data_IF_126735419540
#
_entry.id   IF_126735419540
#
_cell.length_a   1.000
_cell.length_b   1.000
_cell.length_c   1.000
_cell.angle_alpha   90.00
_cell.angle_beta   90.00
_cell.angle_gamma   90.00
#
_symmetry.space_group_name_H-M   'P 1'
#
loop_
_entity.id
_entity.type
_entity.pdbx_description
1 polymer ?
#
# COMPACT_ATOMS: atom_id res chain seq x y z
N UNK A 1 12.73 23.69 -21.97
CA UNK A 1 13.64 23.91 -20.90
C UNK A 1 12.94 24.21 -19.65
N UNK A 2 12.98 22.95 -18.51
CA UNK A 2 11.93 23.30 -17.20
C UNK A 2 12.81 23.38 -16.44
N UNK A 3 12.66 24.67 -15.92
CA UNK A 3 13.12 25.68 -14.89
C UNK A 3 12.62 25.11 -13.46
N UNK A 4 13.50 24.08 -13.26
CA UNK A 4 13.61 23.72 -11.67
C UNK A 4 13.55 25.14 -10.69
N UNK A 5 12.79 25.74 -10.02
CA UNK A 5 13.20 26.51 -9.12
C UNK A 5 13.62 26.18 -7.75
N UNK A 6 14.29 25.66 -7.53
CA UNK A 6 14.58 25.40 -5.64
C UNK A 6 13.91 25.88 -4.59
N UNK A 7 13.19 25.33 -3.69
CA UNK A 7 12.65 26.01 -2.72
C UNK A 7 13.64 25.47 -1.26
N UNK A 8 13.69 26.69 -0.82
CA UNK A 8 14.16 26.53 0.44
C UNK A 8 13.65 25.07 1.13
N UNK A 9 14.98 24.96 2.28
CA UNK A 9 14.52 23.47 3.34
C UNK A 9 13.58 23.89 4.43
N UNK A 10 12.64 23.47 4.46
CA UNK A 10 11.75 23.52 5.40
C UNK A 10 10.94 22.24 6.10
N UNK A 11 11.59 22.01 7.28
CA UNK A 11 11.24 21.23 7.61
C UNK A 11 9.49 20.89 8.59
N UNK A 12 8.85 22.00 8.78
CA UNK A 12 7.73 22.10 8.54
C UNK A 12 6.80 21.56 7.52
N UNK A 13 7.32 21.69 5.96
CA UNK A 13 7.26 21.49 4.99
C UNK A 13 7.19 19.56 5.08
N UNK A 14 8.68 19.22 5.51
CA UNK A 14 8.42 17.79 5.21
C UNK A 14 7.45 17.09 6.33
N UNK A 15 7.34 18.00 7.75
CA UNK A 15 6.04 17.38 8.52
C UNK A 15 4.75 17.14 7.93
N UNK A 16 4.53 18.80 7.22
CA UNK A 16 3.03 18.21 6.49
C UNK A 16 3.07 17.38 5.48
N UNK A 17 3.65 17.17 5.00
CA UNK A 17 4.00 15.91 3.76
C UNK A 17 3.41 14.90 4.54
N UNK A 18 3.88 13.90 5.72
CA UNK A 18 3.60 12.86 6.44
C UNK A 18 2.34 12.96 7.25
N UNK A 19 1.90 13.99 7.79
CA UNK A 19 0.54 14.34 8.22
C UNK A 19 -0.07 14.17 7.17
N UNK A 20 -0.31 15.14 5.81
CA UNK A 20 -1.09 14.79 4.96
C UNK A 20 -1.48 13.67 4.12
N UNK A 21 -0.47 12.21 4.26
CA UNK A 21 -0.99 10.90 4.16
C UNK A 21 -1.38 10.51 4.96
N UNK A 22 -1.14 10.84 6.47
CA UNK A 22 -1.89 10.33 7.11
C UNK A 22 -3.48 10.50 7.29
N UNK A 23 -3.55 11.65 7.47
CA UNK A 23 -5.15 12.16 7.44
C UNK A 23 -5.76 11.84 6.10
N UNK A 24 -5.45 11.59 4.93
CA UNK A 24 -5.80 10.96 3.63
C UNK A 24 -6.00 9.19 3.69
N UNK A 25 -5.49 9.05 4.02
CA UNK A 25 -5.26 6.87 4.92
C UNK A 25 -6.44 7.10 5.57
N UNK A 26 -6.73 7.60 7.06
CA UNK A 26 -7.58 7.59 8.34
C UNK A 26 -9.02 8.21 7.32
N UNK A 27 -8.87 9.32 6.53
CA UNK A 27 -10.60 9.40 5.92
C UNK A 27 -10.98 8.66 4.87
N UNK A 28 -9.53 8.00 4.02
CA UNK A 28 -10.31 7.27 2.57
C UNK A 28 -11.00 5.90 3.79
N UNK A 29 -10.23 5.34 5.31
CA UNK A 29 -10.53 4.05 5.60
C UNK A 29 -11.79 4.72 6.26
N UNK A 30 -12.13 5.60 7.12
CA UNK A 30 -13.64 6.09 7.58
C UNK A 30 -14.69 6.49 6.86
N UNK A 31 -14.15 6.69 5.51
CA UNK A 31 -15.19 6.79 4.64
C UNK A 31 -16.06 4.85 4.21
N UNK A 32 -14.96 4.52 4.23
CA UNK A 32 -15.48 2.90 3.82
C UNK A 32 -15.85 2.16 4.84
N UNK A 33 -15.18 1.95 6.24
CA UNK A 33 -15.57 1.85 7.31
C UNK A 33 -17.16 2.54 8.19
N UNK A 34 -17.59 3.42 7.65
CA UNK A 34 -19.06 3.97 7.74
C UNK A 34 -20.51 3.44 7.25
N UNK A 35 -19.35 3.03 5.75
CA UNK A 35 -20.49 2.26 4.72
C UNK A 35 -20.48 0.46 5.18
N UNK A 36 -19.86 -0.07 6.14
CA UNK A 36 -20.00 -1.29 6.14
C UNK A 36 -19.10 -1.64 4.84
N UNK A 37 -18.31 -1.04 3.97
CA UNK A 37 -17.12 -1.56 2.91
C UNK A 37 -15.76 -2.44 3.36
N UNK A 38 -15.74 -3.48 3.00
CA UNK A 38 -14.73 -4.04 3.66
C UNK A 38 -13.74 -3.60 3.02
N UNK A 39 -12.08 -3.30 3.31
CA UNK A 39 -11.18 -3.10 2.60
C UNK A 39 -9.87 -3.46 3.71
N UNK A 40 -8.77 -3.29 3.22
CA UNK A 40 -7.35 -3.65 4.02
C UNK A 40 -6.65 -2.73 3.33
N UNK A 41 -5.84 -2.13 4.32
CA UNK A 41 -4.99 -1.36 3.88
C UNK A 41 -3.63 -1.65 3.59
N UNK A 42 -2.69 -1.83 2.77
CA UNK A 42 -1.70 -2.59 2.14
C UNK A 42 -0.47 -1.43 1.38
N UNK A 43 0.29 -2.05 0.65
CA UNK A 43 1.40 -1.07 0.51
C UNK A 43 2.37 -0.76 1.23
N UNK A 44 3.10 0.39 0.83
CA UNK A 44 3.93 1.46 1.92
C UNK A 44 3.58 1.45 3.13
N UNK A 45 2.20 1.70 3.16
CA UNK A 45 1.75 2.71 4.03
C UNK A 45 1.32 0.93 5.59
N UNK A 46 1.33 0.01 5.06
CA UNK A 46 1.08 -1.34 5.84
C UNK A 46 2.36 -1.72 6.10
N UNK A 47 3.25 -1.09 5.24
CA UNK A 47 4.84 -1.90 6.25
C UNK A 47 5.21 -0.85 7.05
N UNK A 48 5.31 0.58 6.96
CA UNK A 48 5.05 1.36 7.98
C UNK A 48 4.49 1.06 9.41
N UNK A 49 3.00 0.55 9.29
CA UNK A 49 2.43 0.36 10.48
C UNK A 49 2.81 -1.00 11.07
N UNK A 50 3.27 -2.01 10.29
CA UNK A 50 3.94 -2.99 11.05
C UNK A 50 5.75 -2.91 11.87
N UNK A 51 6.25 -2.18 10.58
CA UNK A 51 7.60 -1.52 11.05
C UNK A 51 7.85 -0.44 12.44
N UNK A 52 6.58 0.20 12.54
CA UNK A 52 6.13 1.07 13.62
C UNK A 52 6.00 0.10 14.78
N UNK A 53 5.04 -0.82 15.21
CA UNK A 53 5.14 -2.20 15.97
C UNK A 53 6.14 -2.45 17.10
N UNK A 54 7.39 -2.27 16.33
CA UNK A 54 8.81 -2.83 16.50
C UNK A 54 9.77 -1.58 17.01
N UNK A 55 9.83 -0.61 15.62
CA UNK A 55 10.97 0.45 15.89
C UNK A 55 10.34 1.93 14.85
N UNK A 56 9.53 2.36 16.38
CA UNK A 56 9.40 3.79 15.24
C UNK A 56 10.32 4.55 14.44
N UNK A 57 11.38 4.36 14.56
CA UNK A 57 12.40 5.13 14.17
C UNK A 57 12.89 4.40 13.32
N UNK A 58 12.42 3.44 12.27
CA UNK A 58 12.63 2.64 11.31
C UNK A 58 11.56 2.81 9.97
N UNK A 59 10.65 3.81 10.70
CA UNK A 59 9.68 3.69 9.73
C UNK A 59 9.89 4.61 8.37
N UNK A 60 9.40 4.12 6.99
CA UNK A 60 9.51 4.84 6.42
C UNK A 60 8.31 5.63 5.65
N UNK A 61 8.58 6.71 5.40
CA UNK A 61 7.34 7.46 4.90
C UNK A 61 7.06 7.02 3.20
N UNK A 62 5.44 7.33 2.68
CA UNK A 62 5.06 6.75 1.52
C UNK A 62 4.26 7.88 0.94
N UNK A 63 4.10 8.23 -0.31
CA UNK A 63 3.59 9.35 -0.31
C UNK A 63 1.71 8.94 -1.30
N UNK A 64 1.46 7.52 -1.14
CA UNK A 64 0.78 6.62 -1.93
C UNK A 64 -0.16 6.11 -0.44
N UNK A 65 -1.48 6.25 -0.82
CA UNK A 65 -2.45 5.39 0.15
C UNK A 65 -2.77 3.98 -0.87
N UNK A 66 -2.57 3.21 -0.25
CA UNK A 66 -2.65 1.52 -1.23
C UNK A 66 -4.01 0.67 -0.68
N UNK A 67 -5.04 0.75 -0.84
CA UNK A 67 -6.02 0.30 -0.05
C UNK A 67 -6.63 -0.97 -1.21
N UNK A 68 -6.91 -1.96 -0.34
CA UNK A 68 -7.33 -3.38 -1.03
C UNK A 68 -8.88 -3.55 -0.87
N UNK A 69 -9.79 -3.66 -2.34
CA UNK A 69 -10.98 -3.92 -1.93
C UNK A 69 -11.47 -5.08 -2.64
N UNK A 70 -12.45 -5.78 -2.49
CA UNK A 70 -13.36 -6.92 -3.47
C UNK A 70 -13.51 -5.99 -4.65
N UNK A 71 -13.74 -6.69 -6.00
CA UNK A 71 -13.79 -5.72 -7.33
C UNK A 71 -15.50 -5.70 -6.83
N UNK A 72 -16.47 -6.56 -6.27
CA UNK A 72 -17.96 -6.85 -6.24
C UNK A 72 -17.88 -4.98 -5.17
N UNK A 73 -17.33 -4.84 -4.61
CA UNK A 73 -17.96 -3.75 -3.55
C UNK A 73 -17.27 -2.45 -4.70
N UNK A 74 -16.02 -2.21 -5.57
CA UNK A 74 -16.03 -1.25 -5.80
C UNK A 74 -17.07 0.08 -6.32
N UNK A 75 -18.04 -0.50 -6.63
CA UNK A 75 -19.30 0.64 -7.38
C UNK A 75 -19.94 1.10 -5.69
N UNK A 76 -19.78 0.40 -5.00
CA UNK A 76 -20.31 1.17 -3.29
C UNK A 76 -19.58 2.00 -3.22
N UNK A 77 -17.97 1.33 -3.14
CA UNK A 77 -17.27 2.36 -2.22
C UNK A 77 -16.52 3.90 -3.79
N UNK A 78 -16.45 4.07 -4.45
CA UNK A 78 -16.77 4.89 -5.53
C UNK A 78 -18.28 6.00 -4.60
N UNK A 79 -19.34 5.43 -4.60
CA UNK A 79 -19.99 6.15 -4.35
C UNK A 79 -20.04 7.11 -3.32
N UNK A 80 -19.19 6.42 -2.04
CA UNK A 80 -19.15 6.27 -0.90
C UNK A 80 -18.08 7.80 -0.91
N UNK A 81 -16.99 6.84 -1.69
CA UNK A 81 -15.87 8.34 -1.56
C UNK A 81 -16.25 9.41 -2.14
N UNK A 82 -16.90 9.69 -3.20
CA UNK A 82 -17.24 10.89 -4.31
C UNK A 82 -17.87 11.74 -3.08
N UNK A 83 -18.81 11.12 -2.46
CA UNK A 83 -20.03 11.93 -1.33
C UNK A 83 -18.83 12.64 -0.21
N UNK A 84 -17.74 11.87 0.18
CA UNK A 84 -17.12 12.29 0.78
C UNK A 84 -15.73 13.43 0.53
N UNK A 85 -15.98 13.54 -1.33
CA UNK A 85 -15.42 14.58 -1.89
C UNK A 85 -14.24 13.93 -2.38
N UNK A 86 -13.86 12.88 -2.65
CA UNK A 86 -12.78 12.56 -4.07
C UNK A 86 -13.51 12.52 -4.81
N UNK A 87 -12.80 12.46 -6.10
CA UNK A 87 -12.94 12.07 -7.41
C UNK A 87 -12.32 10.26 -8.15
N UNK A 88 -13.26 9.64 -8.24
CA UNK A 88 -12.69 8.24 -9.25
C UNK A 88 -12.10 8.68 -10.04
N UNK A 89 -10.91 8.00 -10.90
CA UNK A 89 -10.63 8.05 -12.01
C UNK A 89 -10.12 6.52 -12.05
N UNK A 90 -9.88 6.36 -13.58
CA UNK A 90 -8.76 5.36 -14.12
C UNK A 90 -8.14 5.46 -14.70
N UNK A 91 -6.51 5.22 -14.52
CA UNK A 91 -5.47 5.86 -14.69
C UNK A 91 -4.44 4.58 -15.13
N UNK A 92 -3.77 4.66 -16.29
CA UNK A 92 -2.75 4.14 -16.75
C UNK A 92 -1.86 3.48 -16.09
N UNK A 93 -1.41 2.62 -15.66
CA UNK A 93 -1.03 1.66 -14.84
C UNK A 93 0.60 1.47 -15.32
N UNK A 94 1.79 2.24 -14.56
CA UNK A 94 2.68 2.72 -15.16
C UNK A 94 3.49 0.96 -14.46
N UNK A 95 4.02 0.14 -15.59
CA UNK A 95 4.72 -1.25 -15.84
C UNK A 95 3.76 -2.46 -15.51
N UNK A 96 2.25 -2.53 -15.45
CA UNK A 96 1.48 -3.17 -15.54
C UNK A 96 0.76 -3.61 -16.83
N UNK A 97 0.86 -2.44 -17.93
CA UNK A 97 0.59 -2.54 -19.41
C UNK A 97 -1.79 -2.43 -19.11
N UNK A 98 -2.35 -2.07 -17.77
CA UNK A 98 -3.30 -2.00 -17.90
C UNK A 98 -3.73 -0.34 -16.72
N UNK A 99 -5.15 -0.49 -16.49
CA UNK A 99 -5.33 0.58 -15.87
C UNK A 99 -5.62 0.33 -14.41
N UNK A 100 -5.22 1.13 -13.39
CA UNK A 100 -5.59 1.54 -11.76
C UNK A 100 -7.16 2.47 -11.20
N UNK A 101 -7.48 1.28 -10.62
CA UNK A 101 -8.58 2.65 -10.34
C UNK A 101 -7.84 3.82 -8.82
N UNK A 102 -8.12 4.89 -9.01
CA UNK A 102 -7.85 5.96 -8.05
C UNK A 102 -8.76 6.69 -7.57
N UNK A 103 -8.51 7.17 -6.32
CA UNK A 103 -9.52 8.16 -5.44
C UNK A 103 -8.89 9.72 -5.18
N UNK A 104 -9.02 10.43 -5.95
CA UNK A 104 -8.21 12.14 -5.69
C UNK A 104 -8.82 12.69 -4.82
N UNK A 105 -7.83 13.82 -4.30
CA UNK A 105 -8.59 14.39 -3.03
C UNK A 105 -9.16 15.62 -3.84
N UNK A 106 -10.56 15.95 -4.58
CA UNK A 106 -10.54 17.42 -4.72
C UNK A 106 -10.73 17.22 -5.93
N UNK A 107 -10.70 18.45 -6.83
CA UNK A 107 -10.40 19.00 -8.41
C UNK A 107 -9.22 18.82 -8.86
N UNK A 108 -7.93 19.28 -7.85
CA UNK A 108 -6.65 19.20 -8.45
C UNK A 108 -5.94 18.09 -7.75
N UNK A 109 -6.81 16.99 -7.25
CA UNK A 109 -5.88 15.92 -6.94
C UNK A 109 -4.63 15.40 -7.71
N UNK A 110 -3.38 15.30 -7.13
CA UNK A 110 -2.01 14.37 -8.25
C UNK A 110 -2.29 12.74 -8.08
N UNK A 111 -2.23 12.11 -9.42
CA UNK A 111 -2.36 10.74 -9.02
C UNK A 111 -1.42 10.14 -7.91
N UNK A 112 0.04 11.05 -8.20
CA UNK A 112 0.91 10.69 -6.97
C UNK A 112 0.66 10.08 -5.13
N UNK A 113 -0.30 11.14 -5.09
CA UNK A 113 -0.68 11.56 -3.74
C UNK A 113 -2.30 10.95 -3.95
N UNK A 114 -3.22 9.90 -4.94
CA UNK A 114 -4.14 9.54 -4.40
C UNK A 114 -4.20 8.48 -3.47
N UNK A 115 -5.61 8.18 -3.49
CA UNK A 115 -5.55 6.65 -2.74
C UNK A 115 -5.95 5.45 -3.86
N UNK A 116 -5.11 4.81 -3.93
CA UNK A 116 -4.96 3.47 -5.69
C UNK A 116 -5.91 2.20 -4.71
N UNK A 117 -6.53 2.00 -5.59
CA UNK A 117 -7.35 0.59 -5.32
C UNK A 117 -6.61 -0.35 -6.11
N UNK A 118 -6.40 -1.53 -5.30
CA UNK A 118 -5.88 -2.94 -5.64
C UNK A 118 -6.87 -3.71 -5.74
N UNK A 119 -7.27 -5.04 -6.23
CA UNK A 119 -8.23 -5.64 -6.09
C UNK A 119 -7.69 -7.13 -5.28
N UNK A 120 -8.49 -7.58 -4.40
CA UNK A 120 -8.35 -9.30 -3.77
C UNK A 120 -8.66 -10.35 -4.98
N UNK A 121 -7.92 -10.82 -4.62
CA UNK A 121 -8.05 -12.04 -5.50
C UNK A 121 -7.35 -11.97 -6.89
N UNK A 122 -6.88 -10.15 -7.35
CA UNK A 122 -6.28 -10.50 -8.60
C UNK A 122 -4.84 -10.10 -8.67
N UNK A 123 -4.49 -10.35 -9.63
CA UNK A 123 -3.28 -10.66 -10.02
C UNK A 123 -2.52 -8.99 -10.45
N UNK A 124 -1.58 -8.34 -9.42
CA UNK A 124 -1.42 -6.67 -9.84
C UNK A 124 -0.75 -6.83 -10.81
N UNK A 125 -0.19 -7.80 -11.55
CA UNK A 125 0.33 -7.54 -13.21
C UNK A 125 0.18 -9.32 -13.85
N UNK A 126 -0.58 -9.16 -15.23
CA UNK A 126 -0.57 -10.84 -15.49
C UNK A 126 0.64 -11.37 -15.14
N UNK A 127 1.53 -11.18 -15.05
CA UNK A 127 3.04 -12.13 -15.29
C UNK A 127 2.84 -12.14 -13.76
N UNK A 128 2.53 -11.88 -12.59
CA UNK A 128 2.79 -12.14 -10.73
C UNK A 128 2.91 -13.62 -10.88
N UNK A 129 2.93 -14.30 -10.68
CA UNK A 129 3.33 -15.49 -9.67
C UNK A 129 1.74 -15.69 -8.88
N UNK A 130 1.37 -15.13 -8.18
CA UNK A 130 0.33 -14.93 -7.48
C UNK A 130 -0.45 -13.71 -7.19
N UNK A 131 -2.18 -13.74 -7.13
CA UNK A 131 -2.87 -12.89 -6.86
C UNK A 131 -2.93 -12.28 -5.77
N UNK A 132 -3.16 -10.92 -5.19
CA UNK A 132 -3.45 -10.33 -3.86
C UNK A 132 -4.15 -11.46 -3.11
N UNK A 133 -4.13 -11.29 -2.11
CA UNK A 133 -5.03 -12.09 -0.57
C UNK A 133 -6.40 -11.16 -0.47
N UNK A 134 -6.72 -11.67 0.14
CA UNK A 134 -8.40 -11.24 0.20
C UNK A 134 -8.32 -10.15 1.65
N UNK A 135 -9.37 -9.21 1.75
CA UNK A 135 -9.44 -8.37 2.27
C UNK A 135 -9.79 -9.14 3.70
N UNK A 136 -10.00 -10.32 3.80
CA UNK A 136 -10.64 -10.54 5.13
C UNK A 136 -9.25 -10.87 6.69
N UNK A 137 -8.31 -11.12 5.15
CA UNK A 137 -6.70 -11.54 5.94
C UNK A 137 -6.32 -9.94 6.47
N UNK A 138 -7.24 -9.39 7.21
CA UNK A 138 -6.74 -8.35 7.88
C UNK A 138 -7.11 -8.23 9.78
N UNK A 139 -6.44 -7.10 10.29
CA UNK A 139 -7.00 -6.87 11.70
C UNK A 139 -7.59 -5.57 11.44
N UNK A 140 -8.05 -5.02 12.67
CA UNK A 140 -8.34 -3.96 13.17
C UNK A 140 -7.23 -3.43 13.85
N UNK A 141 -7.07 -2.00 13.70
CA UNK A 141 -6.09 -0.79 14.13
C UNK A 141 -6.45 0.25 14.17
N UNK A 142 -5.61 0.84 15.11
CA UNK A 142 -6.09 2.41 15.57
C UNK A 142 -6.39 3.33 13.99
N UNK A 143 -7.75 3.11 13.89
CA UNK A 143 -8.66 4.00 12.92
C UNK A 143 -8.52 3.37 11.44
N UNK A 144 -8.17 2.33 10.93
CA UNK A 144 -8.20 1.69 9.77
C UNK A 144 -7.90 0.25 9.86
N UNK A 145 -8.19 -0.46 9.07
CA UNK A 145 -8.07 -2.08 8.50
C UNK A 145 -6.73 -2.27 8.08
N UNK A 146 -5.79 -2.96 8.82
CA UNK A 146 -4.51 -3.52 8.73
C UNK A 146 -4.46 -4.85 8.29
N UNK A 147 -3.71 -4.76 6.61
CA UNK A 147 -3.65 -6.11 6.41
C UNK A 147 -2.81 -7.57 7.08
N UNK A 148 -2.78 -8.48 7.12
CA UNK A 148 -1.77 -9.38 7.95
C UNK A 148 -0.64 -8.86 7.79
N UNK A 149 0.22 -9.18 8.79
CA UNK A 149 1.80 -9.54 7.87
C UNK A 149 2.14 -10.28 7.10
N UNK A 150 1.33 -11.43 7.09
CA UNK A 150 1.54 -12.96 5.91
C UNK A 150 1.73 -12.51 4.61
N UNK A 151 0.08 -11.55 4.89
CA UNK A 151 -0.29 -11.29 3.68
C UNK A 151 0.49 -10.54 2.58
N UNK A 152 0.92 -9.45 3.27
CA UNK A 152 1.51 -8.14 3.03
C UNK A 152 2.60 -8.76 2.67
N UNK A 153 3.33 -9.94 3.29
CA UNK A 153 5.05 -10.44 2.77
C UNK A 153 4.52 -11.17 1.43
N UNK A 154 3.13 -11.71 1.17
CA UNK A 154 3.05 -12.97 0.25
C UNK A 154 2.86 -11.77 -1.02
N UNK A 155 1.95 -10.28 -0.97
CA UNK A 155 2.08 -9.66 -1.97
C UNK A 155 3.28 -8.91 -2.43
N UNK A 156 4.33 -8.54 -1.68
CA UNK A 156 5.48 -8.34 -2.03
C UNK A 156 6.22 -9.02 -2.26
N UNK A 157 6.47 -9.96 -2.22
CA UNK A 157 7.19 -11.25 -2.95
C UNK A 157 6.56 -11.55 -4.42
N UNK A 158 5.29 -11.43 -4.71
CA UNK A 158 4.08 -11.66 -6.05
C UNK A 158 4.56 -10.54 -6.75
N UNK A 159 4.75 -8.81 -5.84
CA UNK A 159 5.10 -7.94 -6.96
C UNK A 159 6.20 -7.56 -7.57
N UNK A 160 7.50 -8.08 -6.60
CA UNK A 160 8.55 -8.18 -6.62
C UNK A 160 9.08 -6.69 -7.49
N UNK A 161 8.86 -5.87 -7.25
CA UNK A 161 9.46 -4.21 -7.66
C UNK A 161 10.47 -3.63 -6.91
N UNK A 162 11.36 -3.24 -7.31
CA UNK A 162 12.53 -2.62 -6.24
C UNK A 162 12.03 -1.96 -5.04
N UNK A 163 10.84 -1.66 -4.89
CA UNK A 163 10.12 -0.76 -3.80
C UNK A 163 9.81 -2.09 -2.99
N UNK A 164 9.45 -3.22 -3.48
CA UNK A 164 9.08 -4.17 -2.59
C UNK A 164 9.69 -4.87 -2.52
N UNK A 165 10.78 -5.35 -2.77
CA UNK A 165 12.14 -5.98 -2.15
C UNK A 165 12.83 -5.11 -1.09
N UNK A 166 12.52 -3.69 -1.06
CA UNK A 166 12.71 -2.49 -0.44
C UNK A 166 12.36 -2.56 0.72
N UNK A 167 10.91 -2.87 0.41
CA UNK A 167 10.19 -2.73 2.27
C UNK A 167 9.72 -4.41 2.77
N UNK A 168 10.46 -5.42 2.47
CA UNK A 168 10.72 -6.52 2.46
C UNK A 168 12.22 -6.57 3.21
N UNK A 169 13.10 -5.79 2.99
CA UNK A 169 14.47 -5.80 4.25
C UNK A 169 14.03 -4.66 5.11
N UNK A 170 12.91 -3.45 4.73
CA UNK A 170 12.60 -3.00 6.26
C UNK A 170 12.04 -3.82 7.19
N UNK A 171 11.34 -4.61 6.69
CA UNK A 171 10.39 -5.93 7.39
C UNK A 171 11.43 -6.62 8.00
N UNK A 172 12.59 -7.15 7.65
CA UNK A 172 13.73 -8.28 7.76
C UNK A 172 14.30 -7.47 8.99
N UNK A 173 14.86 -6.02 8.48
CA UNK A 173 15.93 -5.12 9.41
C UNK A 173 14.93 -4.99 10.88
N UNK A 174 14.02 -5.12 10.81
CA UNK A 174 12.88 -4.88 12.47
C UNK A 174 12.56 -6.55 12.61
N UNK A 175 13.01 -7.71 12.13
CA UNK A 175 12.80 -9.10 12.48
C UNK A 175 11.45 -9.57 12.66
N UNK A 176 10.73 -8.80 11.27
CA UNK A 176 9.58 -9.07 11.31
C UNK A 176 9.27 -10.32 10.19
N UNK A 177 10.39 -10.65 9.38
CA UNK A 177 10.52 -11.09 7.94
C UNK A 177 10.98 -12.34 8.18
N UNK A 178 10.42 -14.00 8.51
CA UNK A 178 11.08 -15.04 8.39
C UNK A 178 10.53 -15.83 8.05
N UNK A 179 11.50 -17.07 7.83
CA UNK A 179 10.12 -18.19 7.09
C UNK A 179 9.19 -18.58 7.37
N UNK A 180 9.27 -18.80 8.95
CA UNK A 180 8.16 -18.95 9.71
C UNK A 180 6.99 -18.16 9.60
N UNK A 181 6.53 -16.38 9.67
CA UNK A 181 6.11 -15.95 9.31
C UNK A 181 5.15 -16.48 7.84
N UNK A 182 5.01 -17.04 7.43
CA UNK A 182 4.63 -17.07 5.56
C UNK A 182 4.47 -18.53 5.16
N UNK A 183 4.29 -19.40 6.35
CA UNK A 183 4.46 -20.86 5.37
C UNK A 183 3.37 -21.14 4.49
N UNK A 184 3.71 -22.22 3.29
CA UNK A 184 3.68 -22.83 2.62
C UNK A 184 3.38 -21.59 1.28
N UNK A 185 4.09 -20.80 0.95
CA UNK A 185 4.82 -20.08 -0.30
C UNK A 185 4.67 -21.10 -1.89
N UNK A 186 4.57 -20.75 -2.71
CA UNK A 186 4.66 -21.11 -3.75
C UNK A 186 6.01 -21.28 -4.03
N UNK A 187 6.90 -22.46 -4.74
CA UNK A 187 8.48 -22.04 -5.19
C UNK A 187 8.99 -21.08 -5.56
N UNK A 188 8.56 -20.52 -6.48
CA UNK A 188 9.36 -18.77 -6.32
C UNK A 188 8.97 -18.13 -5.84
N UNK A 189 7.99 -17.77 -4.78
CA UNK A 189 7.77 -16.58 -4.04
C UNK A 189 8.86 -17.15 -2.31
N UNK A 190 9.52 -18.61 -2.29
CA UNK A 190 10.05 -18.94 -1.66
C UNK A 190 11.46 -18.64 -2.05
N UNK A 191 12.06 -19.04 -3.38
CA UNK A 191 13.01 -18.67 -3.63
C UNK A 191 13.36 -17.05 -3.67
N UNK A 192 12.66 -16.14 -3.57
CA UNK A 192 12.41 -14.49 -3.94
C UNK A 192 12.68 -14.23 -1.84
N UNK A 193 11.61 -15.28 -1.11
CA UNK A 193 12.02 -14.55 0.26
C UNK A 193 13.55 -15.10 0.54
N UNK A 194 14.08 -16.09 0.27
CA UNK A 194 15.17 -17.07 0.36
C UNK A 194 16.86 -15.94 -0.03
N UNK A 195 15.98 -15.40 -1.18
CA UNK A 195 16.86 -14.26 -1.67
C UNK A 195 16.90 -12.59 -0.64
N UNK A 196 16.24 -12.30 0.02
CA UNK A 196 15.81 -10.88 0.53
C UNK A 196 16.78 -11.37 1.65
N UNK A 197 16.06 -12.83 2.56
CA UNK A 197 17.25 -13.00 3.47
C UNK A 197 18.60 -13.41 3.83
N UNK A 198 19.10 -14.08 2.59
CA UNK A 198 20.52 -13.70 2.04
C UNK A 198 21.56 -12.17 1.84
N UNK A 199 20.51 -11.66 1.48
CA UNK A 199 21.34 -10.24 0.67
C UNK A 199 20.24 -9.45 1.24
N UNK A 200 20.33 -9.07 2.79
CA UNK A 200 19.62 -8.19 3.53
C UNK A 200 20.54 -6.53 3.11
N UNK A 201 21.91 -6.24 2.79
CA UNK A 201 22.05 -4.97 1.87
C UNK A 201 21.88 -4.48 0.59
N UNK A 202 21.49 -5.37 0.37
CA UNK A 202 21.57 -4.69 -1.83
C UNK A 202 20.11 -4.28 -1.88
#
# INVERSE_FOLDING_TARGET
MVSFSLKSVSWQRMSEAVDNVRRRLLHAASCLDNAGIPYAVVGGNAVAAWVSRVDDTAVRNTRDVDILLRRADLPRAIAVMEQAGYRHRQVASLGSGGTMDVFLEGDDGKVRDAVHVLFAGERIRPDAPAPNEDVADSEDVDGFRLISLAALIRMKLAAWRDKDRMHLRDLQAVGLLEKSAVPGLPDLLEERLDFILEHPED
#
